data_IF_484819020288
#
_entry.id   IF_484819020288
#
_cell.length_a   1.000
_cell.length_b   1.000
_cell.length_c   1.000
_cell.angle_alpha   90.00
_cell.angle_beta   90.00
_cell.angle_gamma   90.00
#
_symmetry.space_group_name_H-M   'P 1'
#
loop_
_entity.id
_entity.type
_entity.pdbx_description
1 polymer ?
#
# COMPACT_ATOMS: atom_id res chain seq x y z
N UNK A 1 12.01 -16.51 4.65
CA UNK A 1 12.35 -14.86 3.74
C UNK A 1 13.87 -15.04 4.46
N UNK A 2 14.59 -14.12 3.82
CA UNK A 2 15.73 -13.43 4.05
C UNK A 2 15.05 -12.21 4.83
N UNK A 3 16.30 -12.62 5.96
CA UNK A 3 16.19 -10.45 7.00
C UNK A 3 15.98 -9.64 6.02
N UNK A 4 14.77 -8.93 6.31
CA UNK A 4 15.16 -7.51 5.40
C UNK A 4 16.30 -6.72 6.25
N UNK A 5 17.20 -5.82 4.89
CA UNK A 5 18.16 -5.24 5.90
C UNK A 5 17.40 -4.31 6.84
N UNK A 6 18.07 -3.31 7.29
CA UNK A 6 18.38 -2.54 8.30
C UNK A 6 17.18 -0.93 7.80
N UNK A 7 16.86 -0.54 8.65
CA UNK A 7 15.23 0.49 8.34
C UNK A 7 14.23 0.10 7.45
N UNK A 8 14.11 -1.40 7.06
CA UNK A 8 13.29 -1.97 6.14
C UNK A 8 12.24 -2.43 7.12
N UNK A 9 11.21 -2.27 6.61
CA UNK A 9 9.77 -2.99 7.60
C UNK A 9 8.49 -2.97 6.82
N UNK A 10 7.86 -4.08 7.20
CA UNK A 10 6.45 -4.36 6.02
C UNK A 10 4.93 -3.88 7.36
N UNK A 11 4.16 -3.39 6.63
CA UNK A 11 2.64 -3.49 7.23
C UNK A 11 1.63 -3.90 6.49
N UNK A 12 0.60 -4.47 6.63
CA UNK A 12 -0.72 -5.02 6.69
C UNK A 12 -1.73 -4.22 6.99
N UNK A 13 -2.68 -3.41 6.27
CA UNK A 13 -4.03 -3.21 6.39
C UNK A 13 -4.97 -3.82 5.46
N UNK A 14 -6.05 -4.27 6.23
CA UNK A 14 -7.42 -4.71 5.24
C UNK A 14 -8.43 -3.78 6.06
N UNK A 15 -9.84 -4.06 5.10
CA UNK A 15 -11.23 -3.73 5.38
C UNK A 15 -11.56 -5.13 5.25
N UNK A 16 -11.86 -5.78 6.70
CA UNK A 16 -12.62 -6.75 6.20
C UNK A 16 -14.33 -6.98 6.01
N UNK A 17 -14.58 -7.73 5.70
CA UNK A 17 -16.36 -8.16 4.93
C UNK A 17 -16.85 -8.42 6.55
N UNK A 18 -17.94 -7.94 7.29
CA UNK A 18 -18.26 -8.06 8.67
C UNK A 18 -18.74 -9.48 8.60
N UNK A 19 -19.61 -10.13 7.67
CA UNK A 19 -19.81 -12.09 7.93
C UNK A 19 -18.45 -12.73 7.47
N UNK A 20 -17.68 -12.38 6.93
CA UNK A 20 -17.02 -13.76 5.94
C UNK A 20 -15.46 -12.98 6.92
N UNK A 21 -15.10 -11.84 7.13
CA UNK A 21 -13.76 -11.40 7.82
C UNK A 21 -12.95 -11.47 6.55
N UNK A 22 -13.01 -11.51 5.00
CA UNK A 22 -11.92 -11.76 4.47
C UNK A 22 -11.88 -10.24 3.59
N UNK A 23 -10.58 -10.11 3.09
CA UNK A 23 -10.33 -9.20 2.91
C UNK A 23 -11.50 -8.59 1.71
N UNK A 24 -12.35 -7.21 1.98
CA UNK A 24 -12.68 -6.42 0.47
C UNK A 24 -11.49 -5.83 -0.09
N UNK A 25 -10.48 -5.26 0.92
CA UNK A 25 -9.74 -4.67 0.41
C UNK A 25 -8.27 -4.70 1.18
N UNK A 26 -7.40 -5.08 0.86
CA UNK A 26 -6.05 -5.64 1.78
C UNK A 26 -4.70 -4.88 1.22
N UNK A 27 -4.05 -4.43 2.08
CA UNK A 27 -2.84 -3.82 0.99
C UNK A 27 -1.51 -3.94 2.08
N UNK A 28 -0.78 -4.79 1.63
CA UNK A 28 0.82 -4.77 2.04
C UNK A 28 1.88 -4.24 1.19
N UNK A 29 2.27 -3.20 2.04
CA UNK A 29 3.48 -2.50 2.32
C UNK A 29 4.89 -2.82 3.02
N UNK A 30 5.68 -2.85 2.22
CA UNK A 30 7.13 -3.08 2.49
C UNK A 30 8.23 -1.94 1.99
N UNK A 31 8.59 -1.09 2.89
CA UNK A 31 9.21 0.22 2.80
C UNK A 31 10.77 -0.12 2.89
N UNK A 32 11.66 0.20 2.57
CA UNK A 32 13.42 0.23 3.13
C UNK A 32 13.57 2.28 2.90
N UNK A 33 14.41 2.48 3.73
CA UNK A 33 14.57 4.02 4.10
C UNK A 33 15.88 4.37 3.80
N UNK A 34 16.60 4.91 3.03
CA UNK A 34 17.89 5.52 3.25
C UNK A 34 18.71 6.23 4.45
N UNK A 35 19.71 6.20 4.62
CA UNK A 35 20.54 7.01 5.89
C UNK A 35 19.45 8.62 5.57
N UNK A 36 18.92 9.09 4.85
CA UNK A 36 18.75 10.42 4.34
C UNK A 36 17.23 10.01 5.01
N UNK A 37 16.11 9.19 5.15
CA UNK A 37 15.23 9.35 5.63
C UNK A 37 13.89 9.42 4.30
N UNK A 38 14.54 9.35 2.99
CA UNK A 38 14.26 9.15 1.91
C UNK A 38 13.81 7.63 1.77
N UNK A 39 12.66 7.13 0.53
CA UNK A 39 12.40 5.78 0.34
C UNK A 39 12.89 5.37 -0.74
N UNK A 40 14.17 4.35 -0.12
CA UNK A 40 15.07 3.52 -1.14
C UNK A 40 14.32 2.78 -2.18
N UNK A 41 13.19 1.81 -1.41
CA UNK A 41 12.64 1.27 -2.20
C UNK A 41 10.94 0.85 -1.56
N UNK A 42 9.87 0.98 -2.29
CA UNK A 42 8.50 0.18 -1.65
C UNK A 42 8.22 -1.28 -2.76
N UNK A 43 7.36 -1.72 -1.91
CA UNK A 43 6.82 -2.45 -2.64
C UNK A 43 5.07 -2.56 -1.89
N UNK A 44 4.31 -2.77 -2.96
CA UNK A 44 3.19 -2.67 -2.70
C UNK A 44 1.90 -3.59 -3.17
N UNK A 45 1.84 -4.19 -2.93
CA UNK A 45 0.10 -5.61 -3.26
C UNK A 45 -1.17 -4.73 -2.65
N UNK A 46 -2.34 -5.19 -3.82
CA UNK A 46 -3.43 -5.08 -3.29
C UNK A 46 -4.32 -6.25 -3.61
N UNK A 47 -4.86 -6.32 -2.52
CA UNK A 47 -5.68 -7.89 -2.47
C UNK A 47 -7.09 -7.51 -2.29
N UNK A 48 -8.31 -8.46 -2.55
CA UNK A 48 -9.70 -7.81 -2.42
C UNK A 48 -10.30 -6.86 -3.65
N UNK A 49 -9.54 -6.05 -4.55
CA UNK A 49 -9.45 -5.21 -5.60
C UNK A 49 -9.97 -5.86 -6.81
N UNK A 50 -9.11 -6.63 -7.56
CA UNK A 50 -9.03 -7.38 -8.90
C UNK A 50 -9.43 -8.90 -8.74
N UNK A 51 -9.94 -9.60 -9.70
CA UNK A 51 -9.39 -10.90 -9.87
C UNK A 51 -8.29 -11.37 -9.07
N UNK A 52 -7.17 -11.21 -8.90
CA UNK A 52 -5.81 -11.82 -8.48
C UNK A 52 -5.41 -10.10 -7.77
N UNK A 53 -4.86 -11.13 -6.59
CA UNK A 53 -2.94 -9.86 -6.53
C UNK A 53 -2.82 -9.46 -7.04
N UNK A 54 -2.44 -7.39 -7.19
CA UNK A 54 -1.95 -6.95 -7.85
C UNK A 54 -0.61 -5.96 -7.20
N UNK A 55 0.40 -5.66 -7.39
CA UNK A 55 1.54 -5.07 -7.24
C UNK A 55 0.85 -3.27 -7.63
N UNK A 56 0.83 -2.27 -6.67
CA UNK A 56 0.95 -0.98 -7.09
C UNK A 56 2.08 -0.47 -7.99
N UNK A 57 2.79 -0.91 -8.37
CA UNK A 57 3.96 -0.59 -9.40
C UNK A 57 3.75 1.20 -9.52
N UNK A 58 2.62 1.87 -9.55
CA UNK A 58 2.52 3.17 -10.06
C UNK A 58 2.80 3.91 -8.72
N UNK A 59 2.45 3.48 -7.74
CA UNK A 59 2.49 3.83 -6.02
C UNK A 59 4.40 3.97 -5.80
N UNK A 60 4.45 2.78 -5.73
CA UNK A 60 6.15 2.40 -5.97
C UNK A 60 7.13 3.34 -6.46
N UNK A 61 7.11 3.71 -7.77
CA UNK A 61 7.58 4.70 -8.46
C UNK A 61 7.51 5.48 -7.89
N UNK A 62 6.07 6.13 -7.62
CA UNK A 62 5.79 7.37 -7.07
C UNK A 62 6.51 8.04 -5.79
N UNK A 63 7.46 6.96 -4.46
CA UNK A 63 7.53 6.43 -3.74
C UNK A 63 9.10 6.93 -3.77
N UNK A 64 9.88 5.98 -4.35
CA UNK A 64 10.78 5.72 -4.77
C UNK A 64 11.86 6.96 -5.32
N UNK A 65 13.21 7.26 -4.12
CA UNK A 65 14.00 8.45 -4.27
C UNK A 65 13.42 9.64 -3.41
N UNK A 66 11.81 9.81 -3.11
CA UNK A 66 11.38 10.63 -1.89
C UNK A 66 10.98 10.50 -0.93
N UNK A 67 11.04 11.99 -0.04
CA UNK A 67 10.93 12.16 1.15
C UNK A 67 10.15 10.99 2.36
N UNK A 68 10.02 10.22 2.68
CA UNK A 68 9.04 9.21 3.51
C UNK A 68 7.92 10.35 4.74
N UNK A 69 7.42 11.04 3.60
CA UNK A 69 6.11 12.07 4.71
C UNK A 69 5.16 11.99 4.32
N UNK A 70 3.89 12.52 5.03
CA UNK A 70 2.87 12.50 4.72
C UNK A 70 2.18 12.76 3.44
N UNK A 71 2.68 13.95 2.88
CA UNK A 71 2.04 14.31 1.80
C UNK A 71 2.57 13.59 0.18
N UNK A 72 3.91 13.16 0.46
CA UNK A 72 4.42 12.27 -0.03
C UNK A 72 3.90 10.89 -0.60
N UNK A 73 3.29 10.55 0.42
CA UNK A 73 2.97 8.88 0.79
C UNK A 73 1.25 8.92 0.06
N UNK A 74 0.52 10.20 0.63
CA UNK A 74 -0.83 10.39 0.11
C UNK A 74 -1.20 10.45 -1.29
N UNK A 75 0.18 11.64 -2.55
CA UNK A 75 -0.12 12.14 -3.57
C UNK A 75 0.39 10.46 -4.20
N UNK A 76 1.37 9.36 -3.98
CA UNK A 76 1.87 8.10 -4.51
C UNK A 76 0.72 7.39 -4.29
N UNK A 77 -0.27 7.20 -2.84
CA UNK A 77 -1.45 6.53 -3.17
C UNK A 77 -2.66 6.83 -3.40
N UNK A 78 -3.04 7.75 -3.98
CA UNK A 78 -3.91 8.32 -4.96
C UNK A 78 -3.64 7.37 -6.43
N UNK A 79 -2.56 7.02 -7.02
CA UNK A 79 -2.04 6.34 -7.80
C UNK A 79 -2.37 4.98 -7.71
N UNK A 80 -3.05 4.41 -6.31
CA UNK A 80 -2.70 2.89 -6.12
C UNK A 80 -3.57 2.36 -7.27
N UNK A 81 -4.51 2.77 -7.27
CA UNK A 81 -5.78 2.08 -8.37
C UNK A 81 -5.30 2.37 -10.19
N UNK A 82 -4.61 2.75 -10.58
CA UNK A 82 -4.33 3.08 -11.46
C UNK A 82 -3.53 2.14 -12.17
N UNK A 83 -4.41 1.45 -13.53
CA UNK A 83 -4.03 0.03 -14.17
C UNK A 83 -4.81 -0.75 -13.81
N UNK A 84 -5.43 -0.43 -12.60
CA UNK A 84 -6.06 -1.68 -12.51
C UNK A 84 -7.47 -2.05 -12.82
N UNK A 85 -7.92 -3.18 -13.20
CA UNK A 85 -9.40 -3.82 -13.65
C UNK A 85 -10.24 -4.13 -12.21
N UNK A 86 -10.32 -3.00 -11.41
CA UNK A 86 -11.65 -2.83 -10.73
C UNK A 86 -12.97 -3.62 -11.13
N UNK A 87 -13.12 -4.50 -10.47
CA UNK A 87 -14.38 -5.37 -10.34
C UNK A 87 -15.41 -5.01 -9.24
N UNK A 88 -16.48 -4.36 -9.85
CA UNK A 88 -17.40 -3.94 -8.90
C UNK A 88 -18.41 -5.54 -8.20
N UNK A 89 -18.91 -6.06 -7.26
CA UNK A 89 -19.68 -6.50 -6.83
C UNK A 89 -20.71 -6.22 -5.65
N UNK A 90 -20.92 -6.87 -4.84
CA UNK A 90 -21.61 -6.74 -3.84
C UNK A 90 -21.01 -5.49 -2.38
N UNK A 91 -19.74 -5.94 -2.44
CA UNK A 91 -19.08 -5.22 -1.64
C UNK A 91 -18.40 -3.89 -1.91
N UNK A 92 -18.82 -3.07 -3.03
CA UNK A 92 -19.00 -1.95 -3.71
C UNK A 92 -18.96 -2.12 -4.93
N UNK A 93 -19.35 -0.59 -5.11
CA UNK A 93 -18.66 0.06 -6.86
C UNK A 93 -17.11 -0.15 -6.80
N UNK A 94 -16.52 -0.08 -8.34
CA UNK A 94 -14.97 -0.03 -8.66
C UNK A 94 -14.92 1.37 -8.49
N UNK A 95 -16.12 2.50 -8.31
CA UNK A 95 -14.90 3.81 -7.94
C UNK A 95 -15.26 3.59 -6.50
N UNK A 96 -15.82 3.34 -5.84
CA UNK A 96 -15.67 2.66 -4.16
C UNK A 96 -14.55 2.08 -3.92
N UNK A 97 -14.12 0.92 -4.19
CA UNK A 97 -13.36 -0.03 -4.41
C UNK A 97 -11.70 0.68 -4.60
N UNK A 98 -11.55 2.08 -5.46
CA UNK A 98 -10.58 2.67 -6.06
C UNK A 98 -10.34 3.84 -4.75
N UNK A 99 -11.12 4.56 -4.44
CA UNK A 99 -11.28 5.28 -3.09
C UNK A 99 -10.61 4.20 -1.57
N UNK A 100 -11.06 3.50 -1.47
CA UNK A 100 -10.46 2.43 -0.45
C UNK A 100 -8.94 2.06 -0.85
N UNK A 101 -8.85 1.69 -1.69
CA UNK A 101 -7.33 1.23 -2.45
C UNK A 101 -6.53 2.59 -2.27
N UNK A 102 -6.49 3.47 -2.25
CA UNK A 102 -5.90 4.59 -1.77
C UNK A 102 -5.81 5.08 -0.40
N UNK A 103 -6.75 4.53 0.31
CA UNK A 103 -6.98 5.50 1.60
C UNK A 103 -6.00 4.36 2.35
N UNK A 104 -6.16 2.71 2.12
CA UNK A 104 -5.15 1.60 2.63
C UNK A 104 -4.34 1.81 2.30
N UNK A 105 -3.63 2.26 0.88
CA UNK A 105 -2.44 1.82 0.32
C UNK A 105 -1.53 3.06 1.31
N UNK A 106 -2.38 4.47 1.95
CA UNK A 106 -1.71 5.39 2.64
C UNK A 106 -1.39 5.03 4.01
N UNK A 107 -2.68 4.38 4.56
CA UNK A 107 -2.19 3.82 5.72
C UNK A 107 -1.16 2.80 5.70
N UNK A 108 -1.27 1.83 5.19
CA UNK A 108 -0.16 0.81 4.99
C UNK A 108 1.12 1.05 4.97
N UNK A 109 1.74 2.32 3.69
CA UNK A 109 2.65 2.95 3.75
C UNK A 109 3.03 3.35 4.72
N UNK A 110 2.22 4.45 5.52
CA UNK A 110 2.90 5.55 6.58
C UNK A 110 2.96 4.17 7.89
N UNK A 111 2.53 3.24 7.92
CA UNK A 111 2.59 2.45 9.11
C UNK A 111 3.89 1.89 9.21
N UNK A 112 4.55 1.65 7.79
CA UNK A 112 5.76 0.37 7.56
C UNK A 112 6.62 2.02 7.37
N UNK A 113 6.59 2.38 6.89
CA UNK A 113 7.58 4.00 7.35
C UNK A 113 7.81 3.63 8.79
N UNK A 114 6.38 4.39 9.52
CA UNK A 114 6.88 4.04 11.08
C UNK A 114 7.77 3.18 11.85
N UNK A 115 7.44 1.90 11.20
CA UNK A 115 8.68 0.92 11.52
C UNK A 115 9.66 0.91 11.24
N UNK A 116 9.95 1.05 9.85
CA UNK A 116 11.02 1.64 9.41
C UNK A 116 12.17 2.29 9.91
N UNK A 117 11.63 3.15 10.93
CA UNK A 117 11.68 4.26 11.44
C UNK A 117 12.94 3.50 12.84
N UNK A 118 11.94 3.06 13.29
CA UNK A 118 12.21 2.14 14.71
C UNK A 118 13.39 1.23 14.59
N UNK A 119 13.53 0.87 13.47
CA UNK A 119 14.43 -0.27 13.17
C UNK A 119 16.02 0.28 12.58
#
# INVERSE_FOLDING_TARGET
MPLPPARTAGAYEKLPNPASRFAVVGVAAEVSLDSGNAVQWARVALTGLASKVTRAAKVEQALQGKPADASTVKAASARAAEGLELRPDLTGSAAYKAQLAAVYTERAVLRAISRARER
#
